data_IF_682968041769
#
_entry.id   IF_682968041769
#
_cell.length_a   1.000
_cell.length_b   1.000
_cell.length_c   1.000
_cell.angle_alpha   90.00
_cell.angle_beta   90.00
_cell.angle_gamma   90.00
#
_symmetry.space_group_name_H-M   'P 1'
#
loop_
_entity.id
_entity.type
_entity.pdbx_description
1 polymer ?
#
# COMPACT_ATOMS: atom_id res chain seq x y z
N UNK A 1 42.02 16.07 41.70
CA UNK A 1 41.43 15.71 40.65
C UNK A 1 41.54 14.31 39.77
N UNK A 2 39.66 14.61 40.10
CA UNK A 2 39.40 13.06 39.24
C UNK A 2 39.03 13.60 37.99
N UNK A 3 39.71 12.45 36.87
CA UNK A 3 39.41 11.94 35.05
C UNK A 3 38.07 11.45 35.56
N UNK A 4 37.22 11.95 34.85
CA UNK A 4 35.79 11.34 34.37
C UNK A 4 36.05 10.55 32.77
N UNK A 5 36.44 9.57 32.94
CA UNK A 5 36.42 8.67 32.05
C UNK A 5 35.09 8.23 31.53
N UNK A 6 34.70 9.19 30.23
CA UNK A 6 33.20 8.96 29.06
C UNK A 6 33.49 7.92 28.52
N UNK A 7 32.46 6.65 29.07
CA UNK A 7 32.19 5.92 28.02
C UNK A 7 31.64 5.95 26.82
N UNK A 8 31.99 5.91 25.66
CA UNK A 8 31.52 6.22 24.25
C UNK A 8 30.95 4.75 23.51
N UNK A 9 29.64 4.62 24.45
CA UNK A 9 29.23 3.61 23.64
C UNK A 9 28.98 3.64 22.08
N UNK A 10 29.62 2.98 21.32
CA UNK A 10 29.16 2.99 19.97
C UNK A 10 28.26 2.15 19.81
N UNK A 11 26.88 2.33 19.28
CA UNK A 11 26.05 1.58 18.73
C UNK A 11 26.03 1.44 17.50
N UNK A 12 27.08 0.22 17.43
CA UNK A 12 27.30 -0.83 16.40
C UNK A 12 26.11 -1.25 15.50
N UNK A 13 25.28 -0.29 14.73
CA UNK A 13 24.06 -0.69 14.09
C UNK A 13 24.33 -1.83 13.07
N UNK A 14 23.57 -3.34 13.26
CA UNK A 14 23.94 -4.45 12.95
C UNK A 14 23.97 -3.67 11.13
N UNK A 15 25.12 -4.38 10.01
CA UNK A 15 25.37 -4.37 8.82
C UNK A 15 23.87 -4.09 8.34
N UNK A 16 22.68 -5.10 8.41
CA UNK A 16 21.61 -5.36 7.82
C UNK A 16 20.33 -4.90 7.88
N UNK A 17 20.27 -4.19 8.78
CA UNK A 17 19.48 -3.01 8.82
C UNK A 17 19.62 -1.57 8.05
N UNK A 18 21.46 -1.27 7.26
CA UNK A 18 20.86 -0.33 6.02
C UNK A 18 20.38 -1.07 4.95
N UNK A 19 20.77 -2.54 4.92
CA UNK A 19 20.29 -3.29 3.39
C UNK A 19 18.80 -3.30 3.25
N UNK A 20 18.18 -3.50 4.38
CA UNK A 20 16.50 -4.03 4.67
C UNK A 20 16.08 -3.03 3.97
N UNK A 21 16.09 -1.96 3.91
CA UNK A 21 14.75 -0.89 2.68
C UNK A 21 15.25 -0.79 1.55
N UNK A 22 16.26 -1.20 0.79
CA UNK A 22 16.78 -1.02 -0.86
C UNK A 22 15.95 -2.37 -1.12
N UNK A 23 15.34 -3.24 -0.63
CA UNK A 23 14.43 -4.08 -0.91
C UNK A 23 13.45 -3.99 -1.17
N UNK A 24 12.55 -2.83 -1.11
CA UNK A 24 11.16 -2.52 -1.35
C UNK A 24 11.13 -1.37 -2.49
N UNK A 25 11.83 -1.35 -3.81
CA UNK A 25 12.19 -0.52 -4.74
C UNK A 25 10.79 -0.66 -5.68
N UNK A 26 10.47 -1.74 -6.10
CA UNK A 26 9.18 -1.56 -7.22
C UNK A 26 8.11 -3.16 -6.65
N UNK A 27 7.39 -2.24 -6.25
CA UNK A 27 6.22 -3.25 -5.72
C UNK A 27 4.88 -3.90 -6.48
N UNK A 28 4.46 -4.11 -5.65
CA UNK A 28 2.49 -4.55 -6.61
C UNK A 28 1.56 -4.86 -5.06
N UNK A 29 0.43 -4.13 -4.93
CA UNK A 29 -0.37 -4.25 -3.78
C UNK A 29 -1.22 -5.68 -4.57
N UNK A 30 -1.20 -6.73 -3.62
CA UNK A 30 -1.58 -8.11 -3.25
C UNK A 30 -3.27 -8.36 -2.28
N UNK A 31 -4.30 -7.76 -2.49
CA UNK A 31 -5.47 -8.35 -1.86
C UNK A 31 -6.27 -9.48 -1.70
N UNK A 32 -6.28 -10.07 -3.08
CA UNK A 32 -7.52 -11.00 -3.22
C UNK A 32 -7.00 -12.37 -2.26
N UNK A 33 -5.79 -12.72 -1.55
CA UNK A 33 -5.64 -13.68 -0.98
C UNK A 33 -5.75 -13.54 0.68
N UNK A 34 -5.61 -12.21 1.34
CA UNK A 34 -5.93 -12.31 2.51
C UNK A 34 -7.09 -11.00 3.10
N UNK A 35 -6.73 -10.09 2.36
CA UNK A 35 -7.53 -9.10 2.53
C UNK A 35 -9.01 -9.02 2.99
N UNK A 36 -9.93 -10.20 2.67
CA UNK A 36 -11.52 -10.18 2.23
C UNK A 36 -11.78 -11.49 2.56
N UNK A 37 -11.83 -11.78 4.04
CA UNK A 37 -11.95 -12.79 5.09
C UNK A 37 -13.71 -12.71 4.55
N UNK A 38 -14.32 -13.84 4.74
CA UNK A 38 -15.60 -14.11 4.29
C UNK A 38 -16.42 -14.58 5.65
N UNK A 39 -17.43 -14.08 5.89
CA UNK A 39 -18.25 -13.96 6.90
C UNK A 39 -18.90 -15.13 6.99
N UNK A 40 -19.42 -15.77 8.16
CA UNK A 40 -20.59 -17.05 8.23
C UNK A 40 -21.73 -16.58 8.44
N UNK A 41 -22.71 -17.00 7.29
CA UNK A 41 -24.17 -16.56 7.37
C UNK A 41 -24.82 -16.50 9.17
N UNK A 42 -25.11 -15.94 9.99
CA UNK A 42 -26.27 -16.12 10.98
C UNK A 42 -25.64 -14.50 11.58
N UNK A 43 -26.37 -14.23 12.92
CA UNK A 43 -26.44 -13.01 13.71
C UNK A 43 -24.94 -12.73 14.37
N UNK A 44 -24.12 -13.46 14.75
CA UNK A 44 -23.41 -13.83 15.15
C UNK A 44 -21.62 -13.05 14.42
N UNK A 45 -22.20 -12.75 13.07
CA UNK A 45 -21.13 -12.50 12.06
C UNK A 45 -19.96 -13.11 12.03
N UNK A 46 -19.56 -14.25 12.33
CA UNK A 46 -18.52 -14.57 12.59
C UNK A 46 -18.02 -15.07 11.60
N UNK A 47 -16.38 -14.49 11.58
CA UNK A 47 -15.63 -15.13 10.13
C UNK A 47 -15.61 -16.48 10.12
N UNK A 48 -15.47 -16.66 8.55
CA UNK A 48 -15.69 -18.25 8.36
C UNK A 48 -13.96 -18.78 8.69
N UNK A 49 -14.12 -20.28 9.40
CA UNK A 49 -12.74 -20.97 9.57
C UNK A 49 -13.11 -22.00 8.98
N UNK A 50 -11.03 -22.41 9.10
CA UNK A 50 -10.31 -21.01 8.67
C UNK A 50 -10.25 -20.04 7.67
N UNK A 51 -10.36 -18.91 7.89
CA UNK A 51 -10.21 -17.91 6.85
C UNK A 51 -9.22 -18.18 5.53
N UNK A 52 -9.21 -17.10 4.94
CA UNK A 52 -8.53 -17.20 3.81
C UNK A 52 -7.62 -18.42 2.66
N UNK A 53 -9.25 -19.25 2.57
CA UNK A 53 -8.97 -20.62 1.63
C UNK A 53 -8.89 -20.20 0.41
N UNK A 54 -9.60 -19.46 -0.33
CA UNK A 54 -9.87 -18.84 -1.65
C UNK A 54 -9.34 -19.32 -2.64
N UNK A 55 -7.76 -19.16 -2.30
CA UNK A 55 -6.30 -18.97 -3.37
C UNK A 55 -5.15 -20.07 -2.72
N UNK A 56 -5.34 -21.31 -3.61
CA UNK A 56 -4.51 -22.43 -3.02
C UNK A 56 -3.20 -22.00 -3.23
N UNK A 57 -2.13 -22.81 -2.41
CA UNK A 57 -0.56 -22.35 -2.28
C UNK A 57 -0.31 -22.62 -3.87
N UNK A 58 -0.39 -23.77 -4.65
CA UNK A 58 -0.12 -23.79 -5.70
C UNK A 58 -0.14 -22.22 -6.89
N UNK A 59 -1.76 -22.21 -6.93
CA UNK A 59 -2.14 -20.89 -7.43
C UNK A 59 -1.29 -19.68 -7.43
N UNK A 60 -1.26 -19.34 -5.72
CA UNK A 60 -0.42 -18.12 -5.37
C UNK A 60 0.87 -18.06 -5.59
N UNK A 61 1.75 -19.63 -5.62
CA UNK A 61 3.23 -19.42 -6.35
C UNK A 61 2.91 -19.35 -7.55
N UNK A 62 2.04 -19.63 -8.24
CA UNK A 62 2.30 -19.54 -9.92
C UNK A 62 2.38 -17.80 -10.32
N UNK A 63 1.15 -17.16 -9.09
CA UNK A 63 0.96 -15.56 -9.35
C UNK A 63 2.65 -15.16 -9.00
N UNK A 64 3.25 -15.48 -7.73
CA UNK A 64 4.07 -14.61 -7.00
C UNK A 64 5.40 -14.95 -8.29
N UNK A 65 5.26 -15.67 -9.29
CA UNK A 65 6.45 -16.10 -10.17
C UNK A 65 6.34 -15.26 -11.13
N UNK A 66 4.79 -15.36 -11.41
CA UNK A 66 4.65 -14.19 -12.89
C UNK A 66 5.22 -12.92 -12.29
N UNK A 67 5.00 -12.43 -11.32
CA UNK A 67 5.57 -11.28 -10.43
C UNK A 67 6.58 -10.75 -10.53
N UNK A 68 7.44 -12.21 -10.16
CA UNK A 68 8.92 -11.70 -9.77
C UNK A 68 9.44 -11.88 -11.76
N UNK A 69 9.04 -12.24 -12.44
CA UNK A 69 9.05 -12.28 -13.87
C UNK A 69 9.10 -11.05 -14.59
N UNK A 70 8.23 -10.57 -14.47
CA UNK A 70 7.71 -9.32 -14.28
C UNK A 70 8.66 -8.04 -14.33
N UNK A 71 9.21 -8.29 -12.99
CA UNK A 71 10.44 -7.50 -12.80
C UNK A 71 9.81 -6.61 -11.85
N UNK A 72 8.78 -6.96 -10.76
CA UNK A 72 8.65 -6.21 -9.41
C UNK A 72 9.67 -7.31 -8.24
N UNK A 73 9.99 -6.74 -7.47
CA UNK A 73 10.90 -6.96 -6.00
C UNK A 73 10.62 -7.26 -4.83
N UNK A 74 9.05 -6.68 -4.55
CA UNK A 74 8.48 -7.12 -3.71
C UNK A 74 6.69 -7.35 -3.84
N UNK A 75 6.37 -7.39 -2.95
CA UNK A 75 4.76 -7.36 -2.88
C UNK A 75 3.98 -6.80 -1.57
N UNK A 76 3.55 -5.48 -1.40
CA UNK A 76 2.43 -5.33 -0.18
C UNK A 76 1.73 -6.00 -0.10
N UNK A 77 1.81 -7.05 0.31
CA UNK A 77 0.54 -8.23 1.02
C UNK A 77 -0.57 -7.74 1.93
N UNK A 78 -1.51 -7.27 1.59
CA UNK A 78 -3.15 -6.66 2.46
C UNK A 78 -3.15 -7.96 3.01
N UNK A 79 -3.64 -7.92 4.56
CA UNK A 79 -3.77 -8.74 5.08
C UNK A 79 -5.36 -8.12 6.07
N UNK A 80 -6.37 -8.66 6.29
CA UNK A 80 -7.30 -8.37 6.78
C UNK A 80 -7.00 -8.88 8.63
N UNK A 81 -7.14 -7.49 9.31
CA UNK A 81 -7.09 -8.03 11.06
C UNK A 81 -8.21 -8.64 11.93
N UNK A 82 -8.96 -8.27 11.24
CA UNK A 82 -10.72 -8.93 11.57
C UNK A 82 -10.53 -10.41 12.04
N UNK A 83 -9.98 -11.70 11.10
CA UNK A 83 -9.72 -12.72 11.41
C UNK A 83 -9.39 -12.96 12.74
N UNK A 84 -7.92 -12.60 12.86
CA UNK A 84 -6.64 -12.05 14.21
C UNK A 84 -7.98 -11.62 15.27
N UNK A 85 -8.22 -10.70 15.09
CA UNK A 85 -8.83 -10.08 16.55
C UNK A 85 -10.20 -11.02 17.06
N UNK A 86 -10.84 -11.39 15.83
CA UNK A 86 -12.10 -12.31 16.38
C UNK A 86 -11.53 -14.05 17.08
N UNK A 87 -10.60 -14.32 16.58
CA UNK A 87 -9.99 -15.68 16.72
C UNK A 87 -9.63 -15.96 17.96
N UNK A 88 -9.61 -16.50 18.76
CA UNK A 88 -9.09 -17.57 20.08
C UNK A 88 -8.00 -18.26 20.29
N UNK A 89 -7.30 -18.75 20.87
CA UNK A 89 -6.59 -19.80 21.23
C UNK A 89 -6.29 -20.94 19.95
N UNK A 90 -6.30 -21.56 19.95
CA UNK A 90 -5.77 -23.10 18.92
C UNK A 90 -6.45 -22.13 17.01
N UNK A 91 -7.72 -21.66 16.95
CA UNK A 91 -8.11 -21.24 16.14
C UNK A 91 -6.84 -19.69 15.78
N UNK A 92 -6.80 -19.41 16.52
CA UNK A 92 -6.04 -17.88 16.50
C UNK A 92 -4.48 -18.52 15.34
N UNK A 93 -4.01 -19.41 16.62
CA UNK A 93 -2.57 -20.00 16.06
C UNK A 93 -2.76 -20.61 14.85
N UNK A 94 -3.81 -20.64 14.08
CA UNK A 94 -4.01 -21.79 12.89
C UNK A 94 -3.89 -20.32 11.73
N UNK A 95 -4.55 -19.37 12.32
CA UNK A 95 -4.57 -18.18 11.22
C UNK A 95 -3.40 -17.48 11.50
N UNK A 96 -2.75 -17.43 12.17
CA UNK A 96 -0.92 -16.92 12.50
C UNK A 96 -0.28 -17.60 11.71
N UNK A 97 -0.43 -19.17 11.73
CA UNK A 97 0.40 -19.63 10.70
C UNK A 97 -0.01 -19.88 9.05
N UNK A 98 -1.10 -19.41 9.12
CA UNK A 98 -1.78 -19.21 7.46
C UNK A 98 -0.59 -18.03 7.41
N UNK A 99 -0.91 -16.51 7.90
CA UNK A 99 0.01 -15.83 7.37
C UNK A 99 1.32 -16.10 7.11
N UNK A 100 2.29 -16.90 8.24
CA UNK A 100 3.31 -17.32 8.21
C UNK A 100 3.87 -17.89 7.18
N UNK A 101 3.11 -19.33 6.67
CA UNK A 101 2.88 -19.51 5.67
C UNK A 101 2.94 -19.06 4.09
N UNK A 102 2.28 -18.03 4.23
CA UNK A 102 1.89 -17.07 3.17
C UNK A 102 3.37 -16.15 3.13
N UNK A 103 3.55 -15.51 3.90
CA UNK A 103 5.06 -14.99 3.87
C UNK A 103 6.16 -15.55 3.32
N UNK A 104 6.38 -16.96 3.68
CA UNK A 104 7.73 -17.78 3.56
C UNK A 104 6.96 -18.25 1.85
N UNK A 105 5.70 -18.41 1.54
CA UNK A 105 5.89 -18.44 0.00
C UNK A 105 6.22 -17.42 -0.74
N UNK A 106 5.82 -16.45 -0.32
CA UNK A 106 6.60 -14.74 -1.28
C UNK A 106 7.91 -15.11 -1.35
N UNK A 107 8.73 -14.96 -0.22
CA UNK A 107 10.13 -14.82 0.15
C UNK A 107 11.07 -16.12 -0.78
N UNK A 108 10.04 -17.19 -0.97
CA UNK A 108 10.42 -18.60 -1.33
C UNK A 108 10.81 -18.26 -3.00
N UNK A 109 9.29 -17.63 -3.10
CA UNK A 109 9.86 -16.77 -4.44
C UNK A 109 10.71 -15.98 -5.10
N UNK A 110 11.23 -15.25 -4.31
CA UNK A 110 12.72 -14.41 -4.78
C UNK A 110 12.23 -12.87 -4.22
N UNK A 111 11.12 -12.59 -3.97
CA UNK A 111 10.50 -11.09 -3.56
C UNK A 111 10.48 -10.86 -1.98
N UNK A 112 10.49 -10.01 -1.70
CA UNK A 112 10.54 -9.03 -0.81
C UNK A 112 8.77 -9.03 -0.01
N UNK A 113 8.57 -8.57 1.02
CA UNK A 113 7.07 -8.37 1.46
C UNK A 113 6.65 -7.85 2.63
N UNK A 114 5.60 -6.58 2.37
CA UNK A 114 5.80 -5.80 3.41
C UNK A 114 4.19 -5.94 3.50
N UNK A 115 4.00 -6.75 4.71
CA UNK A 115 3.02 -7.03 5.41
C UNK A 115 1.84 -5.73 6.12
N UNK A 116 0.85 -6.14 5.05
CA UNK A 116 -0.05 -4.92 5.78
C UNK A 116 -1.06 -4.96 6.08
N UNK A 117 -1.61 -4.76 7.29
CA UNK A 117 -2.44 -4.81 7.57
C UNK A 117 -3.72 -3.57 7.34
N UNK A 118 -4.72 -4.64 6.76
CA UNK A 118 -5.61 -3.92 5.85
C UNK A 118 -7.04 -3.86 6.38
N UNK A 119 -7.36 -3.22 7.00
CA UNK A 119 -8.83 -2.85 7.79
C UNK A 119 -9.85 -3.13 6.54
N UNK A 120 -10.75 -3.96 6.50
CA UNK A 120 -11.99 -3.97 5.33
C UNK A 120 -13.02 -3.70 6.19
N UNK A 121 -14.01 -3.15 5.48
CA UNK A 121 -15.45 -3.10 5.70
C UNK A 121 -16.37 -4.43 5.68
N UNK A 122 -15.83 -5.73 5.56
CA UNK A 122 -16.37 -6.90 5.59
C UNK A 122 -17.14 -7.33 7.18
N UNK A 123 -16.26 -6.73 7.76
CA UNK A 123 -17.05 -7.01 9.28
C UNK A 123 -17.21 -5.73 10.13
N UNK A 124 -18.38 -5.22 10.86
CA UNK A 124 -18.47 -3.92 10.90
C UNK A 124 -17.76 -3.37 12.64
N UNK A 125 -17.18 -4.62 12.92
CA UNK A 125 -16.96 -4.56 14.34
C UNK A 125 -15.01 -3.86 14.53
N UNK A 126 -14.52 -4.26 12.95
CA UNK A 126 -13.09 -4.75 12.43
C UNK A 126 -12.79 -3.19 11.58
N UNK A 127 -13.58 -2.33 11.28
CA UNK A 127 -13.44 -1.30 9.99
C UNK A 127 -12.04 -0.73 10.79
N UNK A 128 -11.52 -0.21 9.39
CA UNK A 128 -10.35 0.86 9.92
C UNK A 128 -11.42 2.13 11.21
N UNK A 129 -12.23 2.75 10.52
CA UNK A 129 -12.97 3.72 11.73
C UNK A 129 -13.11 3.23 13.12
N UNK A 130 -13.90 1.89 13.12
CA UNK A 130 -14.00 1.33 14.66
C UNK A 130 -12.27 0.74 15.27
N UNK A 131 -11.19 0.55 14.43
CA UNK A 131 -9.91 0.56 15.11
C UNK A 131 -9.39 1.69 15.12
N UNK A 132 -10.24 2.59 15.07
CA UNK A 132 -9.19 4.10 15.01
C UNK A 132 -10.27 4.92 16.00
N UNK A 133 -10.66 4.32 16.31
CA UNK A 133 -12.18 5.27 17.49
C UNK A 133 -11.45 6.30 18.63
N UNK A 134 -10.51 5.30 18.66
CA UNK A 134 -9.76 6.44 19.83
C UNK A 134 -8.13 5.50 20.83
N UNK A 135 -7.07 6.12 21.28
CA UNK A 135 -6.08 5.53 21.75
C UNK A 135 -6.47 4.90 23.14
N UNK A 136 -7.73 4.90 23.72
CA UNK A 136 -7.61 4.09 24.59
C UNK A 136 -9.15 3.33 24.71
N UNK A 137 -9.46 3.01 23.46
CA UNK A 137 -10.83 2.43 23.02
C UNK A 137 -10.16 0.66 23.00
N UNK A 138 -10.98 0.23 23.50
CA UNK A 138 -10.76 -1.42 23.81
C UNK A 138 -10.28 -2.11 22.78
N UNK A 139 -11.11 -2.09 21.49
CA UNK A 139 -10.91 -2.24 19.77
C UNK A 139 -9.58 -2.28 19.78
N UNK A 140 -9.06 -0.81 19.73
CA UNK A 140 -7.66 -0.32 19.83
C UNK A 140 -6.67 -1.06 20.71
N UNK A 141 -6.86 -0.81 22.18
CA UNK A 141 -6.22 -2.05 22.66
C UNK A 141 -5.74 -3.46 21.91
N UNK A 142 -7.03 -3.97 21.87
CA UNK A 142 -6.93 -5.50 21.25
C UNK A 142 -6.15 -5.38 19.69
N UNK A 143 -5.80 -4.41 18.90
CA UNK A 143 -5.13 -4.34 17.96
C UNK A 143 -3.76 -3.88 18.54
N UNK A 144 -3.68 -3.08 19.06
CA UNK A 144 -2.03 -3.39 19.76
C UNK A 144 -1.33 -4.33 20.00
N UNK A 145 -2.35 -5.30 20.52
CA UNK A 145 -1.67 -6.70 20.85
C UNK A 145 -1.68 -7.52 19.75
N UNK A 146 -2.57 -7.21 18.92
CA UNK A 146 -2.24 -7.99 17.76
C UNK A 146 -1.44 -7.88 17.04
N UNK A 147 -0.80 -6.35 16.66
CA UNK A 147 0.53 -5.92 16.12
C UNK A 147 1.31 -6.09 16.44
N UNK A 148 1.58 -5.84 18.38
CA UNK A 148 2.88 -6.96 19.19
C UNK A 148 3.09 -8.38 18.83
N UNK A 149 1.97 -8.98 18.59
CA UNK A 149 2.19 -10.68 18.44
C UNK A 149 2.92 -11.00 17.03
N UNK A 150 2.10 -9.86 16.11
CA UNK A 150 2.41 -9.83 14.45
C UNK A 150 4.18 -9.80 14.24
N UNK A 151 4.20 -8.56 15.03
CA UNK A 151 6.09 -8.24 14.81
C UNK A 151 7.10 -9.23 14.92
N UNK A 152 6.24 -10.06 16.73
CA UNK A 152 7.22 -11.22 16.87
C UNK A 152 6.98 -12.14 15.70
N UNK A 153 5.96 -12.48 15.60
CA UNK A 153 5.95 -13.37 14.76
C UNK A 153 6.66 -13.31 13.10
N UNK A 154 6.40 -12.47 12.49
CA UNK A 154 7.47 -11.60 11.33
C UNK A 154 8.75 -11.79 11.46
N UNK A 155 9.47 -11.02 12.92
CA UNK A 155 10.95 -10.40 13.17
C UNK A 155 11.60 -12.10 13.80
N UNK A 156 10.90 -13.01 13.90
CA UNK A 156 11.18 -14.78 14.12
C UNK A 156 11.80 -15.37 13.00
N UNK A 157 11.22 -14.47 11.86
CA UNK A 157 11.93 -14.87 10.49
C UNK A 157 13.08 -14.45 9.70
N UNK A 158 13.59 -13.38 11.01
CA UNK A 158 15.27 -12.69 11.12
C UNK A 158 15.37 -12.78 9.32
N UNK A 159 14.54 -11.81 8.23
CA UNK A 159 14.99 -11.51 7.06
C UNK A 159 14.59 -9.80 7.32
N UNK A 160 15.51 -9.81 6.35
CA UNK A 160 15.37 -7.86 5.84
C UNK A 160 14.67 -7.70 4.27
N UNK A 161 13.85 -8.68 4.08
CA UNK A 161 12.91 -8.52 3.27
C UNK A 161 11.65 -8.79 3.59
N UNK A 162 11.48 -8.19 4.80
CA UNK A 162 10.10 -8.75 5.18
C UNK A 162 9.78 -7.04 5.97
N UNK A 163 8.97 -6.41 5.85
CA UNK A 163 8.43 -5.45 6.69
C UNK A 163 7.08 -5.80 7.36
N UNK A 164 6.34 -4.47 8.11
CA UNK A 164 5.04 -4.66 8.57
C UNK A 164 4.86 -3.03 8.70
N UNK A 165 3.69 -3.15 7.59
CA UNK A 165 2.55 -1.71 7.78
C UNK A 165 1.80 -2.33 8.62
N UNK A 166 1.02 -0.99 9.70
CA UNK A 166 0.78 -1.09 10.71
C UNK A 166 -1.03 -1.05 11.05
N UNK A 167 -0.87 -0.48 9.64
CA UNK A 167 -2.19 0.29 9.41
C UNK A 167 -2.57 0.47 8.06
N UNK A 168 -3.17 -0.21 6.85
CA UNK A 168 -3.67 0.52 6.03
C UNK A 168 -4.66 2.16 5.85
N UNK A 169 -4.45 3.11 5.56
CA UNK A 169 -5.02 4.37 5.72
C UNK A 169 -6.13 4.82 6.32
N UNK A 170 -5.23 5.26 7.71
CA UNK A 170 -6.09 5.52 8.91
C UNK A 170 -6.91 6.38 8.43
N UNK A 171 -8.29 6.58 8.75
CA UNK A 171 -9.37 7.37 8.28
C UNK A 171 -10.06 8.37 9.28
N UNK A 172 -8.68 9.07 9.29
CA UNK A 172 -8.70 9.90 10.75
C UNK A 172 -7.70 11.23 10.93
N UNK A 173 -7.78 12.51 11.14
CA UNK A 173 -6.92 13.57 10.90
C UNK A 173 -5.74 13.21 11.35
N UNK A 174 -4.59 13.60 11.09
CA UNK A 174 -3.26 13.64 11.57
C UNK A 174 -3.18 13.85 12.98
N UNK A 175 -3.66 14.39 13.72
CA UNK A 175 -3.19 14.64 14.89
C UNK A 175 -4.17 13.82 15.72
N UNK A 176 -5.40 13.38 15.70
CA UNK A 176 -5.76 12.18 16.03
C UNK A 176 -4.83 11.26 16.21
N UNK A 177 -4.71 10.37 14.65
CA UNK A 177 -3.69 9.74 14.58
C UNK A 177 -2.38 9.10 15.15
N UNK A 178 -1.67 10.28 15.28
CA UNK A 178 -0.44 10.50 15.85
C UNK A 178 -0.10 9.94 17.11
N UNK A 179 -0.91 10.13 18.15
CA UNK A 179 -0.56 9.20 19.55
C UNK A 179 -1.29 7.92 19.08
N UNK A 180 -1.80 7.30 18.60
CA UNK A 180 -2.19 6.23 18.38
C UNK A 180 -1.11 5.08 17.58
N UNK A 181 -0.70 6.05 16.14
CA UNK A 181 0.47 5.32 15.67
C UNK A 181 1.92 5.45 16.37
N UNK A 182 2.08 6.24 18.07
CA UNK A 182 3.12 6.17 18.73
C UNK A 182 3.14 4.84 19.35
N UNK A 183 1.54 5.03 19.73
CA UNK A 183 1.09 3.16 20.41
C UNK A 183 1.89 1.96 19.18
N UNK A 184 1.02 2.38 18.27
CA UNK A 184 1.13 1.07 17.13
C UNK A 184 2.51 0.70 17.53
N UNK A 185 3.72 2.04 16.91
CA UNK A 185 4.81 1.68 16.79
C UNK A 185 5.82 1.27 18.33
N UNK A 186 5.18 1.43 18.82
CA UNK A 186 5.73 0.97 20.49
C UNK A 186 5.29 -0.22 20.59
N UNK A 187 4.56 -0.78 19.92
CA UNK A 187 3.94 -2.47 20.28
C UNK A 187 4.63 -3.38 19.11
N UNK A 188 4.86 -2.80 18.22
CA UNK A 188 5.67 -3.14 17.19
C UNK A 188 7.23 -3.54 17.68
N UNK A 189 7.29 -2.91 18.33
CA UNK A 189 8.76 -2.77 19.07
C UNK A 189 9.40 -3.59 19.82
N UNK A 190 7.92 -3.74 20.75
CA UNK A 190 7.85 -4.72 21.86
C UNK A 190 7.72 -6.53 21.45
N UNK A 191 7.30 -6.29 20.17
CA UNK A 191 7.28 -7.91 19.97
C UNK A 191 9.00 -7.90 18.75
N UNK A 192 9.22 -6.89 18.11
CA UNK A 192 10.38 -7.14 17.44
C UNK A 192 11.14 -5.62 17.30
N UNK A 193 12.32 -5.97 17.89
CA UNK A 193 13.49 -4.75 17.80
C UNK A 193 13.73 -4.21 16.39
N UNK A 194 14.14 -5.27 15.29
CA UNK A 194 14.66 -5.19 14.34
C UNK A 194 13.85 -5.17 12.97
N UNK A 195 12.63 -5.46 13.13
CA UNK A 195 11.73 -5.67 11.95
C UNK A 195 11.45 -4.36 11.08
N UNK A 196 11.61 -4.00 10.12
CA UNK A 196 11.50 -2.68 9.42
C UNK A 196 9.83 -2.93 9.57
N UNK A 197 9.28 -2.03 10.11
CA UNK A 197 7.88 -0.97 10.35
C UNK A 197 7.75 0.04 8.37
N UNK A 198 6.25 -0.05 8.31
CA UNK A 198 6.24 0.75 7.35
C UNK A 198 5.03 1.85 8.10
N UNK A 199 5.42 2.99 8.42
CA UNK A 199 3.99 4.14 9.01
C UNK A 199 3.40 5.07 8.13
N UNK A 200 2.42 5.26 8.34
CA UNK A 200 1.59 5.71 7.22
C UNK A 200 0.78 7.05 8.50
N UNK A 201 0.23 8.22 7.50
CA UNK A 201 -0.32 9.26 7.94
C UNK A 201 -1.34 9.08 8.41
N UNK A 202 -2.41 9.69 8.74
CA UNK A 202 -3.92 9.85 8.87
C UNK A 202 -4.16 10.55 7.08
N UNK A 203 -5.96 10.80 7.37
CA UNK A 203 -6.31 11.16 5.77
C UNK A 203 -6.03 10.50 5.19
N UNK A 204 -6.16 9.04 5.39
CA UNK A 204 -6.14 7.79 4.53
C UNK A 204 -5.02 7.87 3.20
N UNK A 205 -3.67 7.82 4.33
CA UNK A 205 -1.86 8.11 4.22
C UNK A 205 -1.64 8.90 3.37
N UNK A 206 -2.44 9.90 3.15
CA UNK A 206 -2.64 11.17 2.20
C UNK A 206 -1.08 12.06 2.56
N UNK A 207 -0.60 12.05 1.14
CA UNK A 207 0.62 12.92 1.05
C UNK A 207 0.59 14.23 2.00
N UNK A 208 -0.33 14.80 2.31
CA UNK A 208 -0.24 15.96 3.27
C UNK A 208 -0.20 15.79 4.82
N UNK A 209 -0.69 14.86 5.17
CA UNK A 209 -0.88 13.81 6.15
C UNK A 209 0.82 13.01 6.36
N UNK A 210 1.28 12.72 5.50
CA UNK A 210 2.88 11.98 5.75
C UNK A 210 3.44 13.72 6.29
N UNK A 211 3.38 14.59 5.95
CA UNK A 211 4.12 16.18 5.83
C UNK A 211 3.27 16.79 7.07
N UNK A 212 2.75 16.52 7.70
CA UNK A 212 2.26 16.89 8.95
C UNK A 212 2.38 15.86 10.03
N UNK A 213 3.21 14.34 10.02
CA UNK A 213 3.13 14.47 10.34
C UNK A 213 4.54 14.42 11.68
N UNK A 214 4.11 14.28 13.24
CA UNK A 214 6.07 14.19 13.99
C UNK A 214 6.40 13.28 13.94
N UNK A 215 7.79 12.90 13.39
CA UNK A 215 8.61 12.11 13.22
C UNK A 215 9.52 11.51 14.10
N UNK A 216 9.78 12.78 15.24
CA UNK A 216 10.83 12.64 16.24
C UNK A 216 10.29 11.39 17.34
N UNK A 217 9.76 10.53 17.51
CA UNK A 217 9.61 8.99 17.94
C UNK A 217 9.92 8.59 17.46
N UNK A 218 10.05 8.20 15.91
CA UNK A 218 10.84 7.40 15.34
C UNK A 218 12.41 7.47 14.72
N UNK A 219 12.73 9.34 14.82
CA UNK A 219 13.87 9.18 13.97
C UNK A 219 15.33 8.73 14.59
N UNK A 220 15.18 7.95 15.59
CA UNK A 220 16.37 7.35 15.95
C UNK A 220 16.16 6.06 15.49
N UNK A 221 15.32 5.14 14.83
CA UNK A 221 15.20 3.64 14.26
C UNK A 221 15.45 3.71 12.86
N UNK A 222 16.36 3.26 12.47
CA UNK A 222 16.86 2.92 11.12
C UNK A 222 16.04 1.96 10.12
N UNK A 223 14.90 1.47 11.06
CA UNK A 223 14.34 0.18 10.83
C UNK A 223 12.68 0.84 10.29
N UNK A 224 12.43 2.31 9.64
CA UNK A 224 11.28 2.80 9.68
C UNK A 224 11.00 3.04 8.12
N UNK A 225 10.28 2.82 7.54
CA UNK A 225 9.90 3.43 6.10
C UNK A 225 8.57 4.31 6.27
N UNK A 226 8.35 5.28 5.50
CA UNK A 226 7.08 6.51 5.81
C UNK A 226 6.57 6.20 4.35
N UNK A 227 5.67 5.55 5.12
CA UNK A 227 4.95 6.22 3.77
C UNK A 227 3.52 6.79 3.48
N UNK A 228 3.39 7.22 2.22
CA UNK A 228 2.06 7.98 1.37
C UNK A 228 1.38 7.03 0.53
N UNK A 229 -0.32 7.43 -0.09
CA UNK A 229 -0.61 6.93 -1.08
C UNK A 229 -1.10 7.70 -2.20
N UNK A 230 -1.30 7.63 -3.19
CA UNK A 230 -1.49 8.92 -4.54
C UNK A 230 -2.44 8.42 -5.80
N UNK A 231 -3.62 9.03 -5.39
CA UNK A 231 -4.26 8.91 -6.25
C UNK A 231 -4.67 10.35 -6.98
N UNK A 232 -3.52 11.58 -6.82
CA UNK A 232 -4.49 12.27 -7.62
C UNK A 232 -4.06 12.61 -9.13
N UNK A 233 -4.83 13.01 -10.08
CA UNK A 233 -6.02 13.16 -9.74
C UNK A 233 -7.15 12.66 -9.66
N UNK A 234 -7.88 12.55 -7.79
CA UNK A 234 -9.22 11.58 -8.25
C UNK A 234 -10.57 11.61 -8.93
N UNK A 235 -10.81 12.64 -9.77
CA UNK A 235 -11.35 12.19 -10.74
C UNK A 235 -11.55 11.64 -12.42
N UNK A 236 -9.85 11.74 -12.44
CA UNK A 236 -9.61 10.64 -13.04
C UNK A 236 -9.21 9.27 -12.79
N UNK A 237 -8.36 9.24 -11.37
CA UNK A 237 -8.05 7.73 -11.16
C UNK A 237 -9.61 6.81 -10.44
N UNK A 238 -10.60 7.61 -9.93
CA UNK A 238 -11.71 6.74 -9.51
C UNK A 238 -13.02 6.91 -10.61
N UNK A 239 -13.06 8.00 -11.65
CA UNK A 239 -13.87 7.69 -12.38
C UNK A 239 -14.38 6.17 -12.37
N UNK A 240 -15.83 6.13 -12.42
CA UNK A 240 -16.89 5.10 -12.64
C UNK A 240 -16.56 3.71 -11.83
N UNK A 241 -15.91 4.22 -10.45
CA UNK A 241 -16.02 3.31 -9.44
C UNK A 241 -16.89 3.30 -8.63
N UNK A 242 -17.82 2.28 -8.58
CA UNK A 242 -19.09 2.34 -7.86
C UNK A 242 -19.50 2.57 -6.50
N UNK A 243 -18.47 2.43 -5.63
CA UNK A 243 -18.60 2.59 -4.55
C UNK A 243 -17.46 3.78 -3.66
N UNK A 244 -17.49 5.22 -4.57
CA UNK A 244 -17.01 6.42 -4.57
C UNK A 244 -17.89 7.46 -4.87
N UNK A 245 -17.72 8.36 -4.45
CA UNK A 245 -18.48 9.92 -4.95
C UNK A 245 -18.06 10.00 -6.70
N UNK A 246 -16.68 9.50 -7.30
CA UNK A 246 -16.55 9.77 -8.46
C UNK A 246 -17.38 8.40 -9.35
N UNK A 247 -18.20 7.70 -8.87
CA UNK A 247 -18.84 6.64 -9.39
C UNK A 247 -19.85 6.90 -10.77
N UNK A 248 -20.14 8.44 -11.37
CA UNK A 248 -21.05 9.10 -12.02
C UNK A 248 -19.84 9.75 -13.26
N UNK A 249 -19.08 10.01 -12.72
CA UNK A 249 -17.49 10.68 -13.55
C UNK A 249 -17.31 9.27 -14.54
N UNK A 250 -16.89 9.75 -16.08
CA UNK A 250 -16.97 8.93 -17.19
C UNK A 250 -15.97 9.35 -18.27
N UNK A 251 -14.99 8.77 -19.05
CA UNK A 251 -14.53 9.49 -20.26
C UNK A 251 -13.33 10.76 -19.45
N UNK A 252 -13.30 10.94 -18.40
CA UNK A 252 -12.21 11.46 -18.21
C UNK A 252 -10.53 11.51 -18.19
N UNK A 253 -10.34 12.64 -18.89
CA UNK A 253 -8.74 12.40 -19.20
C UNK A 253 -7.70 12.71 -18.70
N UNK A 254 -6.45 12.26 -18.60
CA UNK A 254 -5.63 12.24 -18.37
C UNK A 254 -3.95 12.97 -19.47
N UNK A 255 -3.67 14.23 -19.61
CA UNK A 255 -3.75 14.77 -18.43
C UNK A 255 -4.93 15.62 -18.73
N UNK A 256 -5.65 16.41 -17.41
CA UNK A 256 -6.64 17.19 -17.87
C UNK A 256 -7.49 18.34 -19.21
N UNK A 257 -6.33 18.50 -19.78
CA UNK A 257 -6.17 19.17 -21.47
C UNK A 257 -6.45 18.79 -22.53
N UNK A 258 -5.89 17.12 -22.01
CA UNK A 258 -5.74 16.03 -23.47
C UNK A 258 -6.83 15.93 -24.28
N UNK A 259 -8.51 16.29 -24.01
CA UNK A 259 -9.51 16.41 -24.86
C UNK A 259 -10.59 17.42 -24.02
N UNK A 260 -11.67 17.65 -24.59
CA UNK A 260 -12.51 18.61 -24.62
C UNK A 260 -13.59 18.62 -23.67
N UNK A 261 -13.49 19.61 -22.25
CA UNK A 261 -14.46 19.21 -20.98
C UNK A 261 -16.16 18.42 -21.66
N UNK A 262 -16.70 18.78 -22.93
CA UNK A 262 -17.80 18.62 -23.17
C UNK A 262 -17.92 16.79 -23.61
N UNK A 263 -16.87 15.78 -24.05
CA UNK A 263 -16.70 14.79 -24.22
C UNK A 263 -16.93 13.75 -22.82
N UNK A 264 -16.54 14.30 -21.74
CA UNK A 264 -16.69 13.90 -20.63
C UNK A 264 -18.20 14.25 -19.89
N UNK A 265 -18.12 15.67 -20.13
CA UNK A 265 -19.29 15.67 -19.41
C UNK A 265 -20.85 14.84 -20.63
N UNK A 266 -20.85 14.64 -21.88
CA UNK A 266 -21.45 13.94 -22.32
C UNK A 266 -21.42 12.23 -22.43
N UNK A 267 -20.36 11.94 -21.38
CA UNK A 267 -20.17 10.33 -21.24
C UNK A 267 -20.97 10.44 -19.66
N UNK A 268 -20.84 11.33 -18.93
CA UNK A 268 -21.16 11.25 -17.23
C UNK A 268 -22.84 11.22 -17.45
N UNK A 269 -23.30 12.47 -18.39
CA UNK A 269 -25.01 12.24 -18.43
C UNK A 269 -25.11 10.76 -19.42
N UNK A 270 -24.93 10.19 -20.15
CA UNK A 270 -25.18 8.78 -20.42
C UNK A 270 -25.10 7.99 -19.29
N UNK A 271 -24.35 7.98 -18.84
CA UNK A 271 -23.37 6.82 -17.44
C UNK A 271 -24.67 7.83 -16.40
N UNK A 272 -25.43 8.30 -16.46
CA UNK A 272 -26.18 9.16 -15.31
C UNK A 272 -27.68 8.48 -15.31
N UNK A 273 -27.83 8.92 -17.12
CA UNK A 273 -29.11 8.36 -17.41
C UNK A 273 -29.07 6.77 -17.66
N UNK A 274 -28.02 6.61 -17.78
CA UNK A 274 -28.55 4.42 -17.36
C UNK A 274 -28.22 4.13 -15.94
N UNK A 275 -28.61 4.69 -14.97
CA UNK A 275 -28.11 4.70 -13.58
C UNK A 275 -29.70 4.70 -13.20
N UNK A 276 -30.26 2.95 -12.61
CA UNK A 276 -31.55 3.50 -11.80
C UNK A 276 -31.50 4.04 -9.98
N UNK A 277 -31.70 5.22 -10.86
CA UNK A 277 -31.84 6.16 -9.86
C UNK A 277 -33.16 7.24 -10.15
N UNK A 278 -33.86 7.80 -9.19
CA UNK A 278 -34.92 8.90 -9.26
C UNK A 278 -34.63 10.02 -9.93
N UNK A 279 -35.30 10.82 -10.69
CA UNK A 279 -34.94 11.86 -11.64
C UNK A 279 -33.99 12.88 -10.88
N UNK A 280 -35.11 13.22 -9.74
CA UNK A 280 -34.13 14.45 -8.87
C UNK A 280 -32.74 14.19 -8.45
N UNK A 281 -32.62 12.62 -8.05
CA UNK A 281 -31.06 12.38 -7.94
C UNK A 281 -30.50 12.40 -8.83
N UNK A 282 -30.18 11.79 -10.39
CA UNK A 282 -29.90 11.96 -11.38
C UNK A 282 -29.52 13.68 -11.65
N UNK A 283 -30.04 14.47 -11.38
CA UNK A 283 -30.04 15.72 -11.94
C UNK A 283 -28.89 16.06 -10.66
N UNK A 284 -29.76 16.05 -9.39
CA UNK A 284 -27.98 16.75 -8.46
C UNK A 284 -26.95 15.75 -8.72
N UNK A 285 -26.49 14.58 -9.38
CA UNK A 285 -25.28 13.53 -9.63
C UNK A 285 -24.71 14.32 -10.79
N UNK A 286 -25.65 14.97 -11.48
CA UNK A 286 -25.09 15.85 -12.76
C UNK A 286 -24.24 16.57 -12.51
N UNK A 287 -25.06 17.80 -11.84
CA UNK A 287 -24.54 19.03 -11.09
C UNK A 287 -23.03 18.81 -10.05
N UNK A 288 -23.27 17.75 -9.47
CA UNK A 288 -21.78 17.18 -8.81
C UNK A 288 -20.76 16.69 -9.96
N UNK A 289 -21.26 16.21 -10.74
CA UNK A 289 -20.30 14.98 -11.44
C UNK A 289 -19.48 16.54 -12.64
N UNK A 290 -20.36 17.49 -12.93
CA UNK A 290 -20.63 18.64 -13.52
C UNK A 290 -19.29 19.47 -13.13
N UNK A 291 -19.69 19.90 -11.79
CA UNK A 291 -18.91 21.16 -11.17
C UNK A 291 -17.42 20.24 -10.52
N UNK A 292 -16.95 18.88 -10.14
CA UNK A 292 -15.39 18.35 -10.17
C UNK A 292 -14.96 17.97 -11.74
N UNK A 293 -15.93 17.57 -12.53
CA UNK A 293 -15.19 18.02 -14.05
C UNK A 293 -14.71 19.19 -14.72
N UNK A 294 -15.26 20.39 -13.94
CA UNK A 294 -15.05 21.90 -14.62
C UNK A 294 -13.73 22.23 -13.34
N UNK A 295 -13.61 21.61 -12.31
CA UNK A 295 -12.68 22.34 -11.71
C UNK A 295 -11.56 21.26 -11.45
N UNK A 296 -11.44 20.02 -11.87
CA UNK A 296 -10.67 19.33 -12.93
C UNK A 296 -9.88 19.72 -13.81
N UNK A 297 -11.14 19.79 -15.11
CA UNK A 297 -10.41 20.54 -16.37
C UNK A 297 -9.31 22.18 -15.85
N UNK A 298 -9.89 23.22 -14.88
CA UNK A 298 -9.83 24.35 -14.19
C UNK A 298 -8.03 23.95 -13.69
N UNK A 299 -7.82 23.35 -13.26
CA UNK A 299 -6.82 23.10 -12.41
C UNK A 299 -5.36 22.91 -12.94
N UNK A 300 -5.28 22.14 -14.64
CA UNK A 300 -4.67 21.80 -15.67
C UNK A 300 -4.01 21.20 -15.22
N UNK A 301 -4.01 20.08 -14.13
CA UNK A 301 -3.48 18.83 -13.65
C UNK A 301 -3.02 18.02 -14.71
N UNK A 302 -1.85 17.65 -14.69
CA UNK A 302 -0.87 16.82 -15.82
C UNK A 302 0.60 16.22 -15.11
N UNK A 303 1.45 15.38 -15.65
CA UNK A 303 2.70 15.30 -15.06
C UNK A 303 4.02 15.71 -14.12
N UNK A 304 3.49 17.80 -14.56
CA UNK A 304 4.47 17.89 -13.63
C UNK A 304 3.68 19.02 -12.30
N UNK A 305 2.54 18.42 -12.46
CA UNK A 305 1.69 18.01 -10.80
C UNK A 305 2.32 17.65 -10.03
N UNK A 306 2.04 16.32 -10.55
CA UNK A 306 2.66 15.28 -9.55
C UNK A 306 3.85 15.27 -9.55
N UNK A 307 4.88 15.94 -10.76
CA UNK A 307 6.32 15.75 -10.21
C UNK A 307 6.15 17.11 -9.16
N UNK A 308 5.67 17.77 -9.09
CA UNK A 308 5.59 18.67 -7.81
C UNK A 308 5.31 18.23 -6.83
N UNK A 309 4.26 17.71 -6.72
CA UNK A 309 3.65 16.81 -5.17
C UNK A 309 4.93 15.95 -4.87
N UNK A 310 5.31 15.10 -5.56
CA UNK A 310 6.17 14.12 -4.91
C UNK A 310 7.84 15.26 -4.28
N UNK A 311 8.23 16.27 -5.00
CA UNK A 311 9.54 17.19 -4.69
C UNK A 311 9.21 17.45 -3.27
N UNK A 312 7.47 18.10 -3.16
CA UNK A 312 7.29 18.61 -1.66
C UNK A 312 7.29 17.29 -0.54
N UNK A 313 6.96 16.40 -1.09
CA UNK A 313 7.60 15.13 -0.25
C UNK A 313 8.95 14.87 -0.02
N UNK A 314 9.49 15.25 -0.82
CA UNK A 314 11.19 15.35 -0.72
C UNK A 314 11.64 15.69 -0.34
N UNK A 315 11.06 17.34 -0.66
CA UNK A 315 11.65 18.30 0.69
C UNK A 315 11.53 17.97 2.13
N UNK A 316 10.15 17.70 2.11
CA UNK A 316 9.86 16.89 3.58
C UNK A 316 10.74 15.94 4.09
N UNK A 317 11.41 14.74 3.78
CA UNK A 317 11.72 14.08 4.00
C UNK A 317 13.39 14.47 4.53
N UNK A 318 13.69 15.66 3.49
CA UNK A 318 15.05 15.89 3.84
C UNK A 318 15.02 16.92 5.08
N UNK A 319 14.27 17.52 4.92
CA UNK A 319 13.98 18.73 6.45
C UNK A 319 14.06 17.93 7.79
N UNK A 320 13.53 16.39 7.67
CA UNK A 320 13.55 15.84 8.54
C UNK A 320 14.75 14.71 8.92
N UNK A 321 15.75 15.25 8.15
CA UNK A 321 17.25 14.05 7.62
C UNK A 321 16.61 12.52 7.63
N UNK A 322 15.56 12.07 6.70
CA UNK A 322 15.22 10.99 6.77
C UNK A 322 15.41 10.63 5.10
N UNK A 323 16.83 9.58 4.68
CA UNK A 323 16.86 9.14 3.23
C UNK A 323 15.81 8.76 2.85
N UNK A 324 16.09 9.37 1.41
CA UNK A 324 15.27 8.87 0.09
C UNK A 324 14.45 7.75 0.11
N UNK A 325 15.16 6.61 -0.03
CA UNK A 325 15.04 5.32 0.04
C UNK A 325 14.32 4.77 1.35
N UNK A 326 13.96 5.59 2.23
CA UNK A 326 12.87 5.54 3.67
C UNK A 326 11.42 6.05 3.52
N UNK A 327 11.55 6.74 2.30
CA UNK A 327 9.80 6.99 1.99
C UNK A 327 9.33 5.63 0.77
N UNK A 328 8.50 5.70 0.77
CA UNK A 328 7.48 4.83 0.00
C UNK A 328 6.14 5.13 -0.59
N UNK A 329 6.10 5.34 -2.01
CA UNK A 329 4.56 5.16 -2.39
C UNK A 329 3.57 4.21 -2.14
N UNK A 330 2.99 3.95 -1.02
CA UNK A 330 2.35 2.32 -0.47
C UNK A 330 1.18 2.17 -1.63
N UNK A 331 0.40 3.03 -2.38
CA UNK A 331 -0.21 2.50 -3.13
C UNK A 331 -0.21 3.83 -4.49
N UNK A 332 -0.84 3.44 -5.45
CA UNK A 332 -1.08 4.05 -6.63
C UNK A 332 -1.87 3.95 -7.75
N UNK A 333 -2.34 4.05 -8.34
CA UNK A 333 -3.55 3.17 -9.33
C UNK A 333 -4.67 3.70 -10.23
N UNK A 334 -5.15 3.80 -10.92
CA UNK A 334 -6.32 4.05 -11.51
C UNK A 334 -7.53 3.18 -12.23
N UNK A 335 -9.00 3.42 -12.01
CA UNK A 335 -9.77 2.71 -12.56
C UNK A 335 -9.80 2.34 -13.33
N UNK A 336 -10.02 0.88 -14.31
CA UNK A 336 -10.55 0.53 -15.41
C UNK A 336 -11.64 -0.27 -15.51
N UNK A 337 -12.82 0.04 -15.55
CA UNK A 337 -13.83 -1.08 -15.63
C UNK A 337 -14.49 -1.35 -16.99
N UNK A 338 -13.80 -2.39 -17.63
CA UNK A 338 -14.32 -2.44 -18.78
C UNK A 338 -15.44 -3.04 -19.49
N UNK A 339 -16.49 -3.28 -17.99
CA UNK A 339 -17.53 -3.67 -18.12
C UNK A 339 -18.80 -2.42 -18.71
N UNK A 340 -18.27 -1.06 -18.18
CA UNK A 340 -19.08 0.04 -18.55
C UNK A 340 -18.52 1.22 -18.99
N UNK A 341 -17.40 0.75 -19.88
CA UNK A 341 -16.44 2.06 -20.45
C UNK A 341 -16.77 3.16 -19.93
N UNK A 342 -16.56 3.27 -18.62
CA UNK A 342 -16.66 4.28 -17.58
C UNK A 342 -15.25 4.88 -16.91
N UNK A 343 -14.18 3.98 -16.80
CA UNK A 343 -13.47 3.70 -16.31
C UNK A 343 -12.14 4.69 -17.02
N UNK A 344 -10.77 4.58 -16.79
CA UNK A 344 -9.79 5.54 -17.73
C UNK A 344 -9.91 4.89 -19.06
N UNK A 345 -9.32 5.86 -19.96
CA UNK A 345 -8.55 4.81 -21.49
C UNK A 345 -7.39 4.34 -20.97
N UNK A 346 -7.24 3.16 -21.55
CA UNK A 346 -6.02 2.56 -21.60
C UNK A 346 -4.95 3.35 -21.45
N UNK A 347 -4.64 4.13 -22.79
CA UNK A 347 -3.52 5.04 -22.83
C UNK A 347 -2.85 6.27 -22.00
N UNK A 348 -4.44 6.85 -21.72
CA UNK A 348 -3.80 7.58 -20.37
C UNK A 348 -3.79 7.06 -19.04
N UNK A 349 -4.23 6.13 -19.08
CA UNK A 349 -4.22 5.17 -17.81
C UNK A 349 -2.28 4.98 -17.70
N UNK A 350 -1.58 4.29 -18.69
CA UNK A 350 -0.44 3.73 -19.24
C UNK A 350 0.41 4.79 -18.35
N UNK A 351 -0.34 6.41 -19.44
CA UNK A 351 0.96 7.83 -19.25
C UNK A 351 0.80 7.90 -17.78
N UNK A 352 -0.28 7.97 -16.92
CA UNK A 352 -0.46 8.55 -15.32
C UNK A 352 0.48 7.74 -15.11
N UNK A 353 -0.01 6.26 -14.98
CA UNK A 353 0.85 5.45 -14.39
C UNK A 353 2.73 5.71 -14.54
N UNK A 354 2.94 5.66 -15.96
CA UNK A 354 4.66 6.43 -16.37
C UNK A 354 4.48 7.35 -15.23
N UNK A 355 3.65 8.55 -14.89
CA UNK A 355 4.27 9.87 -14.72
C UNK A 355 4.11 9.83 -13.32
N UNK A 356 3.42 9.21 -12.52
CA UNK A 356 3.63 9.17 -10.86
C UNK A 356 4.32 7.58 -10.58
N UNK A 357 4.88 6.78 -11.40
CA UNK A 357 6.01 5.60 -11.33
C UNK A 357 7.67 6.83 -11.47
N UNK A 358 7.63 7.29 -11.99
CA UNK A 358 8.76 8.34 -12.43
C UNK A 358 8.80 9.66 -11.56
N UNK A 359 8.07 9.81 -10.94
CA UNK A 359 8.08 10.41 -9.89
C UNK A 359 8.51 10.29 -8.58
N UNK A 360 8.13 9.23 -8.23
CA UNK A 360 8.47 8.56 -7.16
C UNK A 360 10.21 7.79 -7.50
N UNK A 361 10.31 7.18 -8.57
CA UNK A 361 11.95 7.32 -8.94
C UNK A 361 12.85 8.25 -8.89
N UNK A 362 12.56 9.38 -9.19
CA UNK A 362 13.14 10.69 -9.73
C UNK A 362 13.52 10.94 -8.22
N UNK A 363 12.67 10.58 -7.20
CA UNK A 363 12.86 11.29 -5.71
C UNK A 363 13.54 10.28 -5.07
N UNK A 364 13.55 8.95 -5.22
CA UNK A 364 14.53 8.00 -4.97
C UNK A 364 13.69 7.12 -3.86
N UNK A 365 11.88 7.46 -3.88
CA UNK A 365 11.02 6.41 -3.29
C UNK A 365 11.44 5.05 -4.09
N UNK A 366 10.64 4.07 -3.26
CA UNK A 366 10.09 2.69 -3.02
C UNK A 366 8.53 2.91 -3.69
N UNK A 367 8.06 2.15 -4.30
CA UNK A 367 6.47 2.35 -4.74
C UNK A 367 5.86 0.57 -4.96
N UNK A 368 4.51 0.68 -4.71
CA UNK A 368 3.58 -0.17 -4.89
C UNK A 368 2.48 -0.11 -5.65
N UNK A 369 1.94 -0.58 -7.16
CA UNK A 369 1.36 0.13 -7.61
C UNK A 369 -0.27 -0.99 -7.02
N UNK A 370 -1.07 -0.67 -7.04
CA UNK A 370 -2.49 -1.02 -6.48
C UNK A 370 -3.52 -1.36 -7.76
N UNK A 371 -3.95 -2.44 -8.08
CA UNK A 371 -3.50 -3.42 -7.35
C UNK A 371 -3.02 -4.91 -8.20
N UNK A 372 -2.54 -6.24 -7.91
CA UNK A 372 -2.39 -7.10 -9.00
C UNK A 372 -3.46 -7.65 -9.15
N UNK A 373 -4.77 -7.97 -8.60
CA UNK A 373 -6.22 -8.50 -8.69
C UNK A 373 -7.23 -7.92 -7.52
N UNK A 374 -8.20 -7.98 -8.51
CA UNK A 374 -9.72 -7.83 -7.87
C UNK A 374 -9.98 -5.79 -7.78
N UNK A 375 -11.30 -6.19 -8.39
CA UNK A 375 -11.97 -4.68 -9.45
C UNK A 375 -11.57 -3.87 -10.31
N UNK A 376 -11.69 -2.11 -10.54
CA UNK A 376 -11.26 -2.08 -11.57
C UNK A 376 -9.76 -1.49 -10.94
N UNK A 377 -9.05 -1.65 -10.20
CA UNK A 377 -7.70 -0.91 -10.54
C UNK A 377 -6.84 -2.43 -10.50
N UNK A 378 -7.09 -3.43 -10.54
CA UNK A 378 -6.48 -4.97 -11.24
C UNK A 378 -5.56 -4.29 -12.47
N UNK A 379 -4.47 -4.82 -12.48
CA UNK A 379 -3.87 -5.00 -13.35
C UNK A 379 -3.18 -6.22 -14.00
N UNK A 380 -4.12 -7.02 -13.51
CA UNK A 380 -3.96 -8.96 -14.34
C UNK A 380 -5.39 -8.61 -15.63
N UNK A 381 -5.24 -8.93 -16.69
CA UNK A 381 -5.78 -8.57 -17.82
C UNK A 381 -7.51 -9.41 -17.92
N UNK A 382 -7.26 -10.42 -16.82
CA UNK A 382 -8.49 -11.28 -16.32
C UNK A 382 -8.03 -12.24 -14.93
N UNK A 383 -9.38 -12.75 -14.17
CA UNK A 383 -8.69 -12.88 -13.13
C UNK A 383 -8.10 -14.77 -13.30
N UNK A 384 -8.38 -14.74 -14.40
CA UNK A 384 -7.81 -15.93 -15.09
C UNK A 384 -6.36 -16.19 -15.42
N UNK A 385 -5.71 -14.81 -16.11
CA UNK A 385 -4.79 -14.92 -16.86
C UNK A 385 -3.98 -14.14 -15.34
N UNK A 386 -2.64 -14.68 -15.23
CA UNK A 386 -1.51 -14.17 -14.21
C UNK A 386 -0.71 -13.13 -14.67
N UNK A 387 -0.71 -12.62 -16.55
CA UNK A 387 -0.15 -11.68 -16.71
C UNK A 387 -0.54 -10.08 -16.67
N UNK A 388 0.43 -9.28 -16.12
CA UNK A 388 0.00 -7.86 -16.21
C UNK A 388 -0.54 -7.32 -17.55
N UNK A 389 -1.18 -5.93 -17.71
CA UNK A 389 -1.13 -5.41 -18.33
C UNK A 389 -0.27 -5.22 -19.68
N UNK A 390 0.28 -5.34 -20.56
CA UNK A 390 1.86 -5.15 -21.24
C UNK A 390 1.97 -3.19 -21.47
N UNK A 391 1.14 -2.67 -21.39
CA UNK A 391 1.45 -1.13 -21.62
C UNK A 391 1.49 -0.69 -20.52
N UNK A 392 1.15 -0.92 -18.88
CA UNK A 392 1.11 -0.81 -18.06
C UNK A 392 3.02 -1.28 -17.49
N UNK A 393 3.22 -1.89 -17.60
CA UNK A 393 4.12 -3.15 -17.33
C UNK A 393 5.32 -2.12 -18.01
N UNK A 394 5.29 -1.85 -19.34
CA UNK A 394 6.26 -0.78 -19.58
C UNK A 394 6.02 0.76 -19.03
N UNK A 395 4.87 1.61 -18.92
CA UNK A 395 4.69 2.45 -18.25
C UNK A 395 5.59 2.65 -16.99
N UNK A 396 5.25 1.43 -16.28
CA UNK A 396 6.18 0.93 -15.06
C UNK A 396 7.61 0.71 -15.11
N UNK A 397 7.78 0.69 -16.32
CA UNK A 397 9.35 0.05 -16.52
C UNK A 397 9.93 -0.70 -16.29
N UNK A 398 8.82 -1.99 -16.05
CA UNK A 398 9.09 -3.15 -15.93
C UNK A 398 9.22 -4.12 -16.83
N UNK A 399 10.69 -4.68 -16.97
CA UNK A 399 11.07 -5.70 -18.33
C UNK A 399 11.24 -7.41 -17.79
N UNK A 400 11.37 -8.05 -18.51
CA UNK A 400 11.35 -9.47 -17.85
C UNK A 400 12.73 -9.48 -17.76
N UNK A 401 13.78 -10.03 -16.30
CA UNK A 401 14.93 -10.00 -16.05
C UNK A 401 15.32 -8.83 -15.27
N UNK A 402 15.05 -7.63 -15.56
CA UNK A 402 15.28 -6.65 -14.95
C UNK A 402 15.70 -6.65 -13.64
N UNK A 403 15.32 -7.20 -12.97
CA UNK A 403 15.39 -7.53 -11.13
C UNK A 403 16.34 -7.48 -10.81
N UNK A 404 16.95 -6.26 -10.31
CA UNK A 404 18.66 -5.85 -9.44
C UNK A 404 19.00 -7.31 -9.40
N UNK A 405 20.11 -8.20 -10.13
CA UNK A 405 20.74 -9.26 -9.48
C UNK A 405 21.35 -8.42 -8.11
N UNK A 406 21.00 -9.04 -7.13
CA UNK A 406 21.76 -8.54 -6.15
C UNK A 406 23.09 -8.80 -6.12
N UNK A 407 24.02 -8.26 -6.23
CA UNK A 407 25.31 -8.11 -6.49
C UNK A 407 25.94 -9.15 -5.15
N UNK A 408 26.04 -10.48 -5.60
CA UNK A 408 26.81 -11.31 -4.92
C UNK A 408 28.05 -10.65 -4.70
N UNK A 409 28.36 -10.07 -3.46
CA UNK A 409 29.35 -9.17 -2.51
C UNK A 409 31.01 -10.47 -3.02
N UNK A 410 31.72 -9.80 -3.00
CA UNK A 410 32.99 -10.29 -3.37
C UNK A 410 33.40 -11.46 -2.49
N UNK A 411 33.45 -12.85 -2.95
CA UNK A 411 33.89 -13.75 -1.81
C UNK A 411 35.51 -13.29 -1.69
N UNK A 412 35.61 -12.89 -0.82
CA UNK A 412 36.80 -12.46 -0.02
C UNK A 412 37.41 -13.58 0.49
N UNK A 413 38.82 -14.49 -0.76
CA UNK A 413 39.49 -15.91 0.07
C UNK A 413 39.32 -15.86 1.33
N UNK A 414 39.36 -16.97 1.99
CA UNK A 414 40.11 -16.98 2.86
C UNK A 414 41.66 -17.26 2.91
N UNK A 415 42.04 -16.59 3.94
CA UNK A 415 43.57 -16.73 4.19
C UNK A 415 44.20 -17.84 4.18
N UNK A 416 45.35 -17.92 2.99
CA UNK A 416 46.19 -19.06 3.33
C UNK A 416 46.47 -19.66 4.48
N UNK A 417 46.52 -20.96 5.32
CA UNK A 417 47.89 -21.04 6.07
C UNK A 417 48.86 -21.10 5.47
N UNK A 418 49.91 -20.39 5.74
CA UNK A 418 51.42 -20.64 5.58
C UNK A 418 52.15 -21.91 6.40
N UNK A 419 52.61 -22.91 5.58
CA UNK A 419 53.22 -23.96 7.02
C UNK A 419 53.62 -24.04 7.57
#
# INVERSE_FOLDING_TARGET
MLAVAGVWLCLVTPAWAADAVTAFGRGIGMSHVMAWAAIAPGPARQFVFPPFTDTSDAQFTAELRTLRRTGFEFVRFAVDPGPFLQFQGERRDRVDRILVDRVNLIRSSGLAVIVDFHPSDMHPDYTAQRLTAGATSPVFQSYLQLIERTARLLGALHSNKIAFELMNEPPVPQADWQPMLVAAYAAARRGSRDLTLVLEGGHEASAPALMDMNTVPFSADPAVIYSFHYYDPYQFTHQGASWNPARYLADVPYPAQARPLHDSLAATAALIAATDIPAPKRALAYQDAQARLEDYRASDFNGHTIAADFARVADWAKSHSIPADHIQLGEFGANQTPAQESGARATERAQWFHDVSRAAQANGFGWAVWAYRGGGFALAQSDSADAIEPSIAEALGLHPGTARRAETAPVVPAPRRLP
#
